data_IF_951898368822
#
_entry.id   IF_951898368822
#
_cell.length_a   1.000
_cell.length_b   1.000
_cell.length_c   1.000
_cell.angle_alpha   90.00
_cell.angle_beta   90.00
_cell.angle_gamma   90.00
#
_symmetry.space_group_name_H-M   'P 1'
#
loop_
_entity.id
_entity.type
_entity.pdbx_description
1 polymer ?
#
# COMPACT_ATOMS: atom_id res chain seq x y z
N UNK A 1 -26.32 -17.81 1.58
CA UNK A 1 -24.84 -17.95 0.97
C UNK A 1 -24.01 -17.12 1.24
N UNK A 2 -23.85 -16.36 2.13
CA UNK A 2 -23.14 -15.27 1.91
C UNK A 2 -22.68 -14.61 3.30
N UNK A 3 -21.92 -15.37 4.55
CA UNK A 3 -21.09 -15.75 5.46
C UNK A 3 -19.91 -15.10 5.02
N UNK A 4 -19.14 -15.39 3.99
CA UNK A 4 -17.60 -15.08 3.62
C UNK A 4 -17.67 -13.43 3.67
N UNK A 5 -18.92 -12.85 3.06
CA UNK A 5 -18.86 -11.17 3.29
C UNK A 5 -18.77 -10.45 4.22
N UNK A 6 -19.48 -10.84 5.28
CA UNK A 6 -19.68 -10.53 6.23
C UNK A 6 -18.60 -10.47 7.51
N UNK A 7 -17.60 -12.05 7.10
CA UNK A 7 -16.90 -11.79 8.22
C UNK A 7 -15.47 -11.06 7.73
N UNK A 8 -15.10 -10.37 6.69
CA UNK A 8 -14.42 -9.29 6.49
C UNK A 8 -14.67 -8.12 6.79
N UNK A 9 -15.94 -7.31 6.67
CA UNK A 9 -16.83 -6.21 6.98
C UNK A 9 -16.14 -6.46 9.04
N UNK A 10 -16.89 -7.73 9.43
CA UNK A 10 -16.73 -7.17 11.08
C UNK A 10 -15.61 -7.51 11.64
N UNK A 11 -14.54 -8.03 11.22
CA UNK A 11 -12.89 -8.39 11.55
C UNK A 11 -12.30 -6.94 11.40
N UNK A 12 -12.41 -6.28 10.47
CA UNK A 12 -11.67 -4.45 10.55
C UNK A 12 -12.31 -3.72 11.79
N UNK A 13 -13.50 -3.95 12.66
CA UNK A 13 -14.04 -3.25 13.37
C UNK A 13 -13.58 -3.00 14.67
N UNK A 14 -13.01 -4.83 15.02
CA UNK A 14 -12.46 -4.81 16.31
C UNK A 14 -11.18 -4.67 16.96
N UNK A 15 -10.57 -3.75 16.03
CA UNK A 15 -9.11 -3.25 16.59
C UNK A 15 -9.44 -1.74 17.16
N UNK A 16 -9.54 -1.95 18.82
CA UNK A 16 -9.51 -0.09 19.42
C UNK A 16 -9.90 0.73 18.66
N UNK A 17 -10.55 1.42 19.46
CA UNK A 17 -10.66 3.11 19.59
C UNK A 17 -10.44 4.31 18.68
N UNK A 18 -10.47 3.91 17.10
CA UNK A 18 -10.41 4.58 16.08
C UNK A 18 -11.86 4.70 15.24
N UNK A 19 -12.46 5.84 15.56
CA UNK A 19 -13.37 6.33 14.50
C UNK A 19 -13.19 6.47 13.21
N UNK A 20 -13.73 5.22 12.28
CA UNK A 20 -13.48 5.53 10.72
C UNK A 20 -13.97 6.54 10.30
N UNK A 21 -13.99 7.71 10.94
CA UNK A 21 -14.07 9.14 10.04
C UNK A 21 -13.97 8.62 8.62
N UNK A 22 -15.40 8.77 7.55
CA UNK A 22 -14.89 9.18 6.23
C UNK A 22 -14.83 10.41 6.05
N UNK A 23 -13.11 10.56 6.43
CA UNK A 23 -12.80 11.61 6.30
C UNK A 23 -12.60 12.15 5.10
N UNK A 24 -13.56 13.68 4.61
CA UNK A 24 -12.98 14.35 3.41
C UNK A 24 -12.14 15.50 3.88
N UNK A 25 -10.88 14.79 4.79
CA UNK A 25 -9.56 15.34 5.43
C UNK A 25 -8.69 15.31 4.36
N UNK A 26 -8.15 16.55 4.17
CA UNK A 26 -6.48 17.22 3.51
C UNK A 26 -5.78 15.96 4.11
N UNK A 27 -5.79 14.79 2.80
CA UNK A 27 -4.90 13.90 3.08
C UNK A 27 -3.68 14.81 2.84
N UNK A 28 -2.30 14.18 3.34
CA UNK A 28 -1.17 14.47 3.19
C UNK A 28 0.24 13.78 2.59
N UNK A 29 1.22 14.13 2.05
CA UNK A 29 2.81 13.90 1.55
C UNK A 29 2.62 12.79 2.59
N UNK A 30 2.62 11.19 1.99
CA UNK A 30 3.06 10.04 2.66
C UNK A 30 2.38 9.37 3.48
N UNK A 31 0.32 10.02 4.01
CA UNK A 31 -0.43 9.26 4.30
C UNK A 31 -0.71 7.61 3.69
N UNK A 32 -0.96 7.34 4.55
CA UNK A 32 -1.21 5.37 4.36
C UNK A 32 -2.63 5.36 4.49
N UNK A 33 -3.19 4.27 3.64
CA UNK A 33 -4.82 4.21 3.61
C UNK A 33 -4.97 3.31 2.35
N UNK A 34 -6.02 2.71 2.30
CA UNK A 34 -6.33 2.19 1.32
C UNK A 34 -6.71 3.05 0.04
N UNK A 35 -5.88 2.63 -1.27
CA UNK A 35 -6.83 3.08 -2.33
C UNK A 35 -7.73 4.48 -2.51
N UNK A 36 -9.07 3.15 -2.39
CA UNK A 36 -10.31 3.99 -2.78
C UNK A 36 -10.48 5.24 -1.46
N UNK A 37 -10.08 5.01 -0.38
CA UNK A 37 -9.78 6.52 0.61
C UNK A 37 -8.63 7.26 0.32
N UNK A 38 -7.52 7.05 0.00
CA UNK A 38 -6.37 7.87 -0.40
C UNK A 38 -6.52 8.70 -1.63
N UNK A 39 -7.02 8.07 -2.61
CA UNK A 39 -6.47 8.98 -4.17
C UNK A 39 -7.07 9.79 -4.41
N UNK A 40 -6.98 10.61 -5.22
CA UNK A 40 -7.13 12.13 -5.91
C UNK A 40 -6.81 12.93 -5.07
N UNK A 41 -5.83 12.85 -4.62
CA UNK A 41 -5.37 13.89 -3.70
C UNK A 41 -4.21 14.74 -4.87
N UNK A 42 -4.88 16.30 -5.28
CA UNK A 42 -4.04 16.76 -6.14
C UNK A 42 -2.42 17.09 -5.83
N UNK A 43 -1.67 16.74 -6.79
CA UNK A 43 -0.28 16.77 -6.84
C UNK A 43 0.32 15.58 -5.94
N UNK A 44 -0.25 14.77 -5.51
CA UNK A 44 -0.17 13.15 -5.23
C UNK A 44 -0.70 12.39 -6.21
N UNK A 45 0.35 11.20 -6.08
CA UNK A 45 -0.11 10.07 -6.46
C UNK A 45 -0.40 8.87 -5.55
N UNK A 46 -1.45 8.16 -5.26
CA UNK A 46 -1.15 6.94 -4.60
C UNK A 46 -1.00 5.68 -5.27
N UNK A 47 0.29 5.26 -4.45
CA UNK A 47 1.59 4.42 -4.71
C UNK A 47 1.37 2.97 -4.52
N UNK A 48 1.12 1.96 -4.89
CA UNK A 48 0.88 0.33 -5.03
C UNK A 48 1.72 -0.18 -4.28
N UNK A 49 2.40 -0.45 -2.79
CA UNK A 49 2.82 -1.33 -2.86
C UNK A 49 2.79 -2.60 -2.44
N UNK A 50 3.64 -3.77 -2.51
CA UNK A 50 2.80 -4.37 -3.42
C UNK A 50 2.43 -4.54 -5.28
N UNK A 51 3.49 -3.95 -5.77
CA UNK A 51 2.50 -3.46 -7.56
C UNK A 51 1.72 -4.37 -7.83
N UNK A 52 0.31 -3.73 -8.28
CA UNK A 52 -0.71 -4.30 -8.78
C UNK A 52 -0.46 -6.00 -9.50
N UNK A 53 0.44 -5.34 -10.40
CA UNK A 53 0.30 -6.48 -11.89
C UNK A 53 1.02 -8.03 -11.14
N UNK A 54 1.99 -7.48 -10.37
CA UNK A 54 2.91 -8.97 -9.28
C UNK A 54 2.01 -9.31 -8.40
N UNK A 55 1.17 -8.45 -7.24
CA UNK A 55 0.39 -9.46 -6.55
C UNK A 55 -0.52 -9.81 -6.55
N UNK A 56 -1.60 -9.34 -7.75
CA UNK A 56 -2.54 -10.76 -8.37
C UNK A 56 -1.75 -12.29 -8.66
N UNK A 57 -0.55 -12.58 -9.08
CA UNK A 57 0.35 -13.71 -8.97
C UNK A 57 0.32 -14.57 -7.90
N UNK A 58 0.46 -13.87 -6.99
CA UNK A 58 0.69 -14.42 -4.97
C UNK A 58 -0.33 -14.45 -3.76
N UNK A 59 -1.61 -13.36 -4.45
CA UNK A 59 -2.63 -13.17 -3.94
C UNK A 59 -3.90 -13.58 -4.72
N UNK A 60 -4.83 -15.13 -4.03
CA UNK A 60 -5.35 -14.76 -5.18
C UNK A 60 -7.16 -13.72 -5.37
N UNK A 61 -7.48 -13.10 -3.92
CA UNK A 61 -8.37 -12.54 -4.26
C UNK A 61 -7.86 -10.90 -4.25
N UNK A 62 -6.86 -10.52 -4.40
CA UNK A 62 -6.41 -9.49 -4.50
C UNK A 62 -7.73 -8.31 -5.58
N UNK A 63 -7.54 -7.69 -4.12
CA UNK A 63 -8.47 -6.22 -4.65
C UNK A 63 -7.51 -5.29 -4.90
N UNK A 64 -7.55 -4.54 -6.18
CA UNK A 64 -6.12 -3.21 -6.10
C UNK A 64 -7.62 -2.26 -5.87
N UNK A 65 -8.20 -2.08 -5.53
CA UNK A 65 -9.15 -0.70 -5.16
C UNK A 65 -9.15 -1.03 -3.40
N UNK A 66 -9.02 -1.73 -2.84
CA UNK A 66 -8.96 -1.80 -1.61
C UNK A 66 -7.71 -2.20 -1.36
N UNK A 67 -6.52 -1.92 -2.07
CA UNK A 67 -5.17 -2.51 -1.97
C UNK A 67 -4.52 -1.17 -0.91
N UNK A 68 -3.60 -2.09 0.07
CA UNK A 68 -2.66 -0.44 0.83
C UNK A 68 -1.93 0.32 0.01
N UNK A 69 -1.97 1.57 0.08
CA UNK A 69 -1.25 2.41 -0.68
C UNK A 69 -0.65 3.87 0.24
N UNK A 70 0.40 4.13 -0.30
CA UNK A 70 1.28 5.26 0.19
C UNK A 70 0.92 6.64 -0.93
N UNK A 71 0.96 8.04 -0.38
CA UNK A 71 0.54 9.58 -1.07
C UNK A 71 2.06 9.66 -1.09
N UNK A 72 2.24 9.81 -2.64
CA UNK A 72 3.48 10.26 -2.86
C UNK A 72 3.61 11.26 -3.92
N UNK A 73 4.85 12.14 -4.03
CA UNK A 73 4.88 12.99 -4.80
C UNK A 73 4.84 12.06 -6.61
N UNK A 74 4.49 13.03 -7.37
CA UNK A 74 4.20 12.63 -9.05
C UNK A 74 5.98 12.11 -9.49
N UNK A 75 6.48 13.29 -9.15
CA UNK A 75 8.09 12.84 -9.40
C UNK A 75 8.64 11.85 -8.39
N UNK A 76 9.70 10.65 -8.55
CA UNK A 76 10.13 9.63 -8.11
C UNK A 76 8.73 8.69 -8.75
N UNK A 77 7.43 8.60 -8.89
CA UNK A 77 6.55 7.78 -9.23
C UNK A 77 5.97 7.42 -10.62
N UNK A 78 5.25 8.53 -11.14
CA UNK A 78 5.19 7.93 -13.27
C UNK A 78 6.33 9.41 -13.55
N UNK A 79 6.70 10.40 -13.14
CA UNK A 79 8.23 10.71 -13.31
C UNK A 79 9.36 11.10 -12.71
N UNK A 80 10.56 10.80 -13.74
CA UNK A 80 11.81 10.82 -13.14
C UNK A 80 11.86 11.92 -12.45
N UNK A 81 12.91 11.22 -11.08
CA UNK A 81 13.35 12.69 -10.54
C UNK A 81 14.60 12.46 -10.28
N UNK A 82 15.85 13.16 -9.25
CA UNK A 82 16.48 13.13 -9.24
C UNK A 82 17.26 11.82 -8.56
N UNK A 83 16.51 10.97 -7.49
CA UNK A 83 16.89 9.87 -7.24
C UNK A 83 16.15 9.25 -8.25
N UNK A 84 15.95 9.04 -9.49
CA UNK A 84 15.46 8.04 -10.41
C UNK A 84 13.34 7.71 -10.33
N UNK A 85 13.18 6.57 -10.17
CA UNK A 85 11.94 6.50 -10.24
C UNK A 85 12.02 4.96 -9.43
N UNK A 86 10.58 4.64 -8.89
CA UNK A 86 10.82 3.29 -7.66
C UNK A 86 10.75 2.30 -9.37
N UNK A 87 11.06 0.85 -8.62
CA UNK A 87 11.36 0.13 -9.94
C UNK A 87 10.22 -0.22 -9.98
N UNK A 88 10.00 -0.81 -11.85
CA UNK A 88 8.48 -1.62 -12.01
C UNK A 88 9.49 -2.70 -12.53
N UNK A 89 10.29 -3.28 -12.25
CA UNK A 89 10.76 -4.72 -12.62
C UNK A 89 10.20 -5.90 -11.51
N UNK A 90 9.57 -6.51 -11.89
CA UNK A 90 8.80 -8.01 -11.86
C UNK A 90 10.45 -8.94 -11.25
N UNK A 91 11.84 -8.85 -12.54
CA UNK A 91 12.69 -9.94 -12.32
C UNK A 91 12.91 -10.26 -10.80
N UNK A 92 13.26 -11.38 -10.72
CA UNK A 92 13.97 -12.00 -9.11
C UNK A 92 12.65 -11.71 -8.11
N UNK A 93 11.45 -11.42 -8.19
CA UNK A 93 10.06 -11.44 -7.01
C UNK A 93 9.13 -12.79 -7.35
N UNK A 94 9.76 -13.58 -6.49
CA UNK A 94 9.14 -15.43 -6.19
C UNK A 94 7.97 -15.15 -5.02
N UNK A 95 7.65 -14.05 -4.29
CA UNK A 95 6.77 -13.95 -3.44
C UNK A 95 6.46 -12.50 -3.28
N UNK A 96 4.82 -12.63 -2.29
CA UNK A 96 4.35 -11.34 -1.73
C UNK A 96 5.35 -10.57 -0.86
N UNK A 97 6.56 -11.42 0.04
CA UNK A 97 7.15 -10.77 1.07
C UNK A 97 7.92 -9.82 0.36
N UNK A 98 8.97 -10.79 -0.79
CA UNK A 98 10.37 -9.93 -1.63
C UNK A 98 9.50 -8.75 -2.06
N UNK A 99 8.38 -8.88 -2.88
CA UNK A 99 7.74 -7.60 -3.50
C UNK A 99 7.46 -6.32 -2.50
N UNK A 100 6.89 -6.61 -1.54
CA UNK A 100 6.50 -5.50 -0.16
C UNK A 100 8.10 -4.88 0.45
N UNK A 101 9.04 -5.81 0.41
CA UNK A 101 10.09 -5.87 0.93
C UNK A 101 10.78 -4.64 0.11
N UNK A 102 10.66 -4.70 -1.15
CA UNK A 102 11.59 -4.01 -2.23
C UNK A 102 10.91 -3.12 -2.43
N UNK A 103 9.67 -2.81 -2.52
CA UNK A 103 8.67 -1.50 -2.63
C UNK A 103 9.15 -1.01 -1.77
N UNK A 104 9.06 -1.00 -0.01
CA UNK A 104 9.58 -0.47 0.77
C UNK A 104 11.20 0.17 0.73
N UNK A 105 12.09 -0.58 0.02
CA UNK A 105 13.40 0.10 0.05
C UNK A 105 13.66 1.01 -1.27
N UNK A 106 12.43 0.69 -2.57
CA UNK A 106 12.55 1.32 -3.04
C UNK A 106 12.05 3.46 -2.99
N UNK A 107 11.03 3.31 -2.02
CA UNK A 107 10.49 4.35 -1.45
C UNK A 107 11.30 4.81 -0.35
N UNK A 108 12.27 4.28 0.38
CA UNK A 108 12.93 4.66 0.81
C UNK A 108 14.44 5.72 0.24
N UNK A 109 15.24 5.20 -1.13
CA UNK A 109 16.27 5.26 -1.74
C UNK A 109 15.20 6.47 -2.64
N UNK A 110 13.38 6.45 -3.18
CA UNK A 110 13.32 7.52 -3.86
C UNK A 110 12.65 8.68 -3.16
N UNK A 111 12.00 8.46 -1.99
CA UNK A 111 11.83 9.34 -1.06
C UNK A 111 12.75 9.39 0.14
N UNK A 112 13.59 9.90 0.10
CA UNK A 112 14.56 9.96 1.63
C UNK A 112 13.70 10.26 3.26
N UNK A 113 12.74 11.45 2.88
CA UNK A 113 12.24 12.35 3.08
C UNK A 113 10.59 11.32 4.03
N UNK A 114 10.49 9.85 3.73
CA UNK A 114 9.35 9.54 4.47
C UNK A 114 9.52 8.97 5.59
N UNK A 115 8.68 9.51 6.76
CA UNK A 115 8.86 8.48 8.09
C UNK A 115 8.84 7.57 8.25
N UNK A 116 9.97 6.93 8.79
CA UNK A 116 9.52 5.53 9.58
C UNK A 116 8.70 4.91 10.02
N UNK A 117 7.71 5.75 10.51
CA UNK A 117 6.44 5.63 11.11
C UNK A 117 5.48 5.49 9.90
N UNK A 118 5.40 5.75 8.64
CA UNK A 118 4.71 5.85 7.50
C UNK A 118 4.91 4.43 7.31
N UNK A 119 6.22 4.17 6.50
CA UNK A 119 7.20 3.02 6.27
C UNK A 119 6.56 1.68 6.98
N UNK A 120 6.13 1.63 8.47
CA UNK A 120 5.81 0.71 9.27
C UNK A 120 4.31 0.36 8.93
N UNK A 121 3.43 1.82 9.34
CA UNK A 121 2.04 1.24 8.83
C UNK A 121 1.62 1.19 7.97
N UNK A 122 2.43 1.66 6.60
CA UNK A 122 2.22 0.56 5.68
C UNK A 122 2.31 -1.14 5.45
N UNK A 123 3.51 -1.45 6.09
CA UNK A 123 4.11 -2.73 5.96
C UNK A 123 2.89 -3.77 6.90
N UNK A 124 2.15 -2.79 7.98
CA UNK A 124 1.04 -3.25 9.26
C UNK A 124 -0.12 -3.79 8.40
N UNK A 125 -0.69 -2.70 7.56
CA UNK A 125 -2.02 -2.81 6.73
C UNK A 125 -1.64 -4.13 5.48
N UNK A 126 -0.34 -3.62 4.95
CA UNK A 126 0.00 -5.39 4.19
C UNK A 126 -0.43 -6.70 4.52
N UNK A 127 0.55 -6.48 6.11
CA UNK A 127 0.16 -7.75 6.42
C UNK A 127 -1.21 -8.38 7.05
N UNK A 128 -1.81 -7.35 7.48
CA UNK A 128 -3.35 -7.40 8.08
C UNK A 128 -4.19 -7.82 6.97
N UNK A 129 -3.64 -7.10 5.75
CA UNK A 129 -5.01 -7.68 4.58
C UNK A 129 -4.54 -8.85 3.43
N UNK A 130 -3.11 -9.17 3.67
CA UNK A 130 -2.78 -10.33 2.92
C UNK A 130 -1.73 -11.02 3.58
N UNK A 131 -2.51 -12.29 4.54
CA UNK A 131 -1.31 -12.94 5.14
C UNK A 131 -0.67 -13.98 4.67
N UNK A 132 -0.49 -14.09 3.38
CA UNK A 132 0.23 -14.73 2.11
C UNK A 132 1.94 -14.12 2.28
N UNK A 133 2.12 -12.33 2.51
CA UNK A 133 3.29 -11.60 2.93
C UNK A 133 3.49 -12.16 3.59
N UNK A 134 3.28 -12.91 5.44
CA UNK A 134 3.68 -13.45 6.79
C UNK A 134 4.59 -14.68 6.09
N UNK A 135 4.77 -15.23 4.39
CA UNK A 135 5.08 -16.48 4.19
C UNK A 135 6.31 -16.44 3.05
N UNK A 136 7.45 -17.35 3.52
CA UNK A 136 8.35 -17.42 2.41
C UNK A 136 8.70 -18.01 1.91
#
# INVERSE_FOLDING_TARGET
MSEAKDASRNMIKKVEGGVVEKGVGKSNKYDVGLYNEIKGVLGLDAHHVGQKAIMKKFIRNYDPNNAPEILVPKVGHTRKGPKGIVSRSSKGIENARQLLARDIMELRRVYPDIPNSQLRKLIELNKQLYPEIRRR
#
